data_IF_961288837918
#
_entry.id   IF_961288837918
#
_cell.length_a   1.000
_cell.length_b   1.000
_cell.length_c   1.000
_cell.angle_alpha   90.00
_cell.angle_beta   90.00
_cell.angle_gamma   90.00
#
_symmetry.space_group_name_H-M   'P 1'
#
loop_
_entity.id
_entity.type
_entity.pdbx_description
1 polymer ?
#
# COMPACT_ATOMS: atom_id res chain seq x y z
N UNK A 1 -16.70 24.00 38.70
CA UNK A 1 -15.15 23.91 37.13
C UNK A 1 -15.49 22.38 36.16
N UNK A 2 -15.29 22.59 35.23
CA UNK A 2 -14.92 21.31 34.70
C UNK A 2 -13.90 21.74 33.69
N UNK A 3 -12.96 20.73 32.96
CA UNK A 3 -12.02 20.74 32.25
C UNK A 3 -11.48 19.78 31.63
N UNK A 4 -10.54 19.97 30.48
CA UNK A 4 -9.40 19.02 29.70
C UNK A 4 -8.48 19.26 30.34
N UNK A 5 -7.68 18.09 30.65
CA UNK A 5 -5.97 18.26 30.89
C UNK A 5 -5.40 17.45 29.57
N UNK A 6 -4.21 18.38 29.57
CA UNK A 6 -3.16 18.07 28.41
C UNK A 6 -2.04 18.04 28.93
N UNK A 7 -1.17 16.54 28.86
CA UNK A 7 0.50 16.47 29.46
C UNK A 7 1.07 16.06 28.38
N UNK A 8 2.76 16.61 28.58
CA UNK A 8 3.44 16.48 27.68
C UNK A 8 4.79 15.93 28.57
N UNK A 9 5.00 14.84 28.72
CA UNK A 9 6.13 13.93 29.21
C UNK A 9 7.70 15.14 28.46
N UNK A 10 7.67 15.15 27.16
CA UNK A 10 9.02 15.67 26.86
C UNK A 10 9.18 16.96 27.53
N UNK A 11 7.89 17.89 27.57
CA UNK A 11 8.40 19.31 28.22
C UNK A 11 8.10 19.17 29.39
N UNK A 12 8.11 18.31 30.39
CA UNK A 12 7.21 18.16 31.58
C UNK A 12 5.92 18.60 32.10
N UNK A 13 4.97 19.43 31.26
CA UNK A 13 4.09 20.67 31.38
C UNK A 13 2.92 19.88 31.65
N UNK A 14 1.65 20.73 32.13
CA UNK A 14 0.58 19.97 32.81
C UNK A 14 -0.23 21.40 31.88
N UNK A 15 -1.28 21.82 30.70
CA UNK A 15 -2.04 22.55 30.71
C UNK A 15 -3.22 21.81 31.09
N UNK A 16 -4.29 22.96 31.18
CA UNK A 16 -5.30 22.91 32.30
C UNK A 16 -6.23 23.65 31.68
N UNK A 17 -7.41 23.56 30.71
CA UNK A 17 -8.60 24.22 30.08
C UNK A 17 -9.92 24.25 30.97
N UNK A 18 -10.39 24.87 31.48
CA UNK A 18 -10.82 25.10 32.66
C UNK A 18 -12.28 25.88 32.23
N UNK A 19 -13.65 25.19 32.47
CA UNK A 19 -14.83 26.19 32.18
C UNK A 19 -15.90 25.67 33.17
N UNK A 20 -16.80 26.56 33.05
CA UNK A 20 -17.95 26.15 34.09
C UNK A 20 -19.10 25.79 33.79
N UNK A 21 -19.63 24.50 35.05
CA UNK A 21 -20.18 24.04 34.76
C UNK A 21 -21.40 23.84 33.71
N UNK A 22 -22.19 24.81 33.89
CA UNK A 22 -23.57 25.11 32.92
C UNK A 22 -23.39 25.83 31.74
N UNK A 23 -22.00 26.06 31.40
CA UNK A 23 -21.38 26.56 30.03
C UNK A 23 -20.70 25.09 29.00
N UNK A 24 -21.17 25.33 28.01
CA UNK A 24 -20.17 24.10 27.06
C UNK A 24 -18.76 25.01 27.09
N UNK A 25 -17.99 24.39 26.61
CA UNK A 25 -16.46 24.44 26.22
C UNK A 25 -16.26 24.99 24.68
N UNK A 26 -16.95 24.88 24.04
CA UNK A 26 -17.20 26.32 22.68
C UNK A 26 -17.80 27.50 23.40
N UNK A 27 -18.24 27.81 24.21
CA UNK A 27 -19.11 29.14 24.56
C UNK A 27 -17.61 29.75 25.42
N UNK A 28 -17.22 28.71 26.40
CA UNK A 28 -15.94 29.45 26.91
C UNK A 28 -15.10 29.71 26.14
N UNK A 29 -14.94 29.10 25.09
CA UNK A 29 -13.13 29.27 23.59
C UNK A 29 -14.07 31.14 23.21
N UNK A 30 -14.98 30.71 22.75
CA UNK A 30 -15.46 32.09 21.87
C UNK A 30 -15.96 33.15 23.32
N UNK A 31 -15.97 33.21 24.37
CA UNK A 31 -15.73 34.20 25.74
C UNK A 31 -14.41 34.63 25.44
N UNK A 32 -13.26 34.03 25.61
CA UNK A 32 -12.08 33.75 25.17
C UNK A 32 -11.44 34.62 24.28
N UNK A 33 -11.99 34.05 23.33
CA UNK A 33 -11.65 34.37 22.15
C UNK A 33 -12.62 36.00 21.82
N UNK A 34 -13.33 36.62 22.15
CA UNK A 34 -14.12 37.45 22.57
C UNK A 34 -13.35 38.58 22.84
N UNK A 35 -12.96 38.35 24.54
CA UNK A 35 -12.35 38.80 25.37
C UNK A 35 -10.96 39.61 24.99
N UNK A 36 -10.22 38.38 24.26
CA UNK A 36 -8.55 38.14 23.98
C UNK A 36 -8.44 39.00 22.78
N UNK A 37 -9.40 39.14 21.86
CA UNK A 37 -9.42 39.23 20.50
C UNK A 37 -8.68 38.48 19.50
N UNK A 38 -7.88 37.49 20.65
CA UNK A 38 -7.04 36.56 19.56
C UNK A 38 -7.38 35.27 20.25
N UNK A 39 -7.33 34.24 19.72
CA UNK A 39 -7.27 32.98 20.18
C UNK A 39 -6.22 31.66 19.37
N UNK A 40 -5.20 30.96 19.77
CA UNK A 40 -5.07 29.89 19.19
C UNK A 40 -5.76 29.35 18.23
N UNK A 41 -6.11 28.76 16.78
CA UNK A 41 -7.35 27.65 16.28
C UNK A 41 -6.64 26.47 16.71
N UNK A 42 -5.29 26.09 16.70
CA UNK A 42 -4.77 25.03 17.05
C UNK A 42 -5.13 24.49 18.68
N UNK A 43 -5.02 25.18 19.54
CA UNK A 43 -5.09 25.23 20.91
C UNK A 43 -7.34 24.69 21.10
N UNK A 44 -8.42 25.66 20.25
CA UNK A 44 -9.69 25.70 20.36
C UNK A 44 -9.76 24.37 19.80
N UNK A 45 -8.99 23.79 18.69
CA UNK A 45 -9.09 22.29 18.26
C UNK A 45 -9.14 21.49 18.87
N UNK A 46 -7.48 21.35 19.46
CA UNK A 46 -7.30 20.33 20.41
C UNK A 46 -8.22 20.46 21.41
N UNK A 47 -8.86 21.25 22.51
CA UNK A 47 -9.53 21.42 23.37
C UNK A 47 -11.08 21.28 23.32
N UNK A 48 -11.72 21.39 22.26
CA UNK A 48 -12.98 20.71 21.60
C UNK A 48 -12.95 19.52 21.68
N UNK A 49 -11.67 18.96 20.84
CA UNK A 49 -11.71 17.31 20.35
C UNK A 49 -11.80 16.72 21.67
N UNK A 50 -11.10 17.06 22.16
CA UNK A 50 -10.83 16.57 23.78
C UNK A 50 -11.96 16.14 24.73
N UNK A 51 -12.80 17.55 24.73
CA UNK A 51 -14.11 17.82 25.72
C UNK A 51 -15.04 17.31 24.75
N UNK A 52 -14.86 16.58 23.88
CA UNK A 52 -15.77 16.02 22.88
C UNK A 52 -15.70 14.45 23.17
N UNK A 53 -14.46 13.96 23.82
CA UNK A 53 -14.10 12.32 23.83
C UNK A 53 -15.21 11.79 24.46
N UNK A 54 -15.68 10.89 23.98
CA UNK A 54 -16.46 9.62 25.02
C UNK A 54 -15.73 9.02 25.78
N UNK A 55 -14.51 8.63 25.40
CA UNK A 55 -13.42 7.19 26.36
C UNK A 55 -12.41 7.88 26.64
N UNK A 56 -11.66 8.21 27.75
CA UNK A 56 -10.24 9.18 28.17
C UNK A 56 -9.04 7.75 28.29
N UNK A 57 -7.71 7.82 27.96
CA UNK A 57 -7.52 8.93 27.45
C UNK A 57 -7.32 9.18 26.05
N UNK A 58 -7.46 9.95 25.21
CA UNK A 58 -7.64 10.89 24.09
C UNK A 58 -6.00 11.24 23.69
N UNK A 59 -5.45 10.33 22.80
CA UNK A 59 -4.04 10.84 22.48
C UNK A 59 -3.74 11.50 21.29
N UNK A 60 -4.73 10.60 19.56
CA UNK A 60 -4.31 11.55 18.75
C UNK A 60 -4.57 12.35 18.42
N UNK A 61 -6.77 12.57 18.62
CA UNK A 61 -7.63 13.30 17.88
C UNK A 61 -7.23 15.38 18.30
N UNK A 62 -7.26 15.09 19.64
CA UNK A 62 -6.70 16.42 19.75
C UNK A 62 -5.41 16.90 18.70
N UNK A 63 -4.43 16.58 18.62
CA UNK A 63 -3.11 17.10 17.59
C UNK A 63 -3.80 17.08 16.32
N UNK A 64 -4.27 16.19 15.99
CA UNK A 64 -5.22 15.86 14.14
C UNK A 64 -6.09 17.14 14.12
N UNK A 65 -6.94 17.40 14.97
CA UNK A 65 -7.62 18.75 14.82
C UNK A 65 -6.88 20.23 15.12
N UNK A 66 -5.82 19.78 16.00
CA UNK A 66 -5.30 21.26 15.88
C UNK A 66 -4.24 21.27 14.46
N UNK A 67 -3.91 20.33 13.93
CA UNK A 67 -3.03 20.44 12.65
C UNK A 67 -4.25 20.85 11.81
N UNK A 68 -5.30 20.71 11.87
CA UNK A 68 -6.25 21.41 10.28
C UNK A 68 -6.64 22.43 10.47
N UNK A 69 -7.13 22.88 12.18
CA UNK A 69 -7.04 24.39 12.35
C UNK A 69 -6.40 25.43 12.13
N UNK A 70 -4.42 24.99 12.19
CA UNK A 70 -3.66 25.76 11.89
C UNK A 70 -3.23 25.86 10.69
N UNK A 71 -4.23 25.11 9.07
CA UNK A 71 -3.53 24.99 8.25
C UNK A 71 -4.04 26.34 7.50
N UNK A 72 -4.40 27.54 8.31
CA UNK A 72 -4.79 29.03 7.76
C UNK A 72 -4.61 29.92 9.00
N UNK A 73 -3.97 30.91 8.39
CA UNK A 73 -3.73 32.04 9.23
C UNK A 73 -5.04 32.48 10.30
N UNK A 74 -4.85 32.59 11.62
CA UNK A 74 -5.72 33.29 12.25
C UNK A 74 -6.78 34.55 11.41
N UNK A 75 -8.10 34.39 11.59
CA UNK A 75 -8.19 35.95 11.02
C UNK A 75 -9.49 36.43 12.10
N UNK A 76 -10.27 37.28 11.72
CA UNK A 76 -11.27 37.89 12.98
C UNK A 76 -12.49 37.13 12.96
N UNK A 77 -12.40 37.16 14.60
CA UNK A 77 -13.62 36.15 15.04
C UNK A 77 -14.82 36.41 14.19
N UNK A 78 -15.49 34.84 14.26
CA UNK A 78 -16.61 34.88 13.55
C UNK A 78 -17.68 34.06 14.81
N UNK A 79 -19.08 34.45 14.06
CA UNK A 79 -19.92 34.34 14.91
C UNK A 79 -21.57 32.77 14.11
N UNK A 80 -20.69 31.95 13.89
CA UNK A 80 -21.65 30.96 13.22
C UNK A 80 -22.75 30.55 14.09
N UNK A 81 -23.67 29.64 13.98
CA UNK A 81 -24.81 29.15 14.69
C UNK A 81 -23.89 27.57 13.95
N UNK A 82 -25.41 26.80 14.55
CA UNK A 82 -25.24 25.51 14.63
C UNK A 82 -25.27 25.07 12.72
N UNK A 83 -26.29 25.34 12.19
CA UNK A 83 -26.69 24.65 10.87
C UNK A 83 -25.36 25.21 9.75
N UNK A 84 -25.19 26.75 10.09
CA UNK A 84 -24.37 27.74 9.35
C UNK A 84 -23.04 26.86 9.34
N UNK A 85 -22.13 26.49 10.18
CA UNK A 85 -21.50 25.66 10.21
C UNK A 85 -21.54 24.72 9.60
N UNK A 86 -22.64 23.85 9.97
CA UNK A 86 -22.90 22.28 9.43
C UNK A 86 -22.90 22.82 7.45
N UNK A 87 -23.57 23.69 6.86
CA UNK A 87 -23.40 23.85 5.54
C UNK A 87 -22.16 24.01 4.93
N UNK A 88 -21.58 24.95 6.33
CA UNK A 88 -19.86 25.13 5.48
C UNK A 88 -18.93 24.05 5.25
N UNK A 89 -19.17 22.90 6.59
CA UNK A 89 -18.80 21.45 6.29
C UNK A 89 -19.02 20.60 5.05
N UNK A 90 -20.48 20.63 4.96
CA UNK A 90 -20.99 20.09 3.52
C UNK A 90 -20.56 21.03 2.14
N UNK A 91 -20.68 22.38 2.27
CA UNK A 91 -19.73 23.11 1.09
C UNK A 91 -17.62 22.51 0.81
N UNK A 92 -17.75 22.44 2.11
CA UNK A 92 -15.86 21.95 1.57
C UNK A 92 -15.90 20.80 1.56
N UNK A 93 -16.84 19.63 1.73
CA UNK A 93 -16.89 18.73 1.02
C UNK A 93 -17.14 18.18 -0.19
N UNK A 94 -17.93 19.04 -0.87
CA UNK A 94 -18.35 19.49 -1.79
C UNK A 94 -17.38 19.96 -2.86
N UNK A 95 -16.69 21.02 -2.41
CA UNK A 95 -15.52 21.59 -2.87
C UNK A 95 -14.31 20.49 -2.96
N UNK A 96 -13.66 19.69 -2.34
CA UNK A 96 -12.84 18.67 -1.87
C UNK A 96 -13.36 17.47 -3.13
N UNK A 97 -14.64 17.15 -3.31
CA UNK A 97 -14.71 16.18 -4.52
C UNK A 97 -15.24 17.09 -5.51
N UNK A 98 -15.44 18.24 -5.88
CA UNK A 98 -15.60 18.72 -7.07
C UNK A 98 -14.55 19.56 -7.40
N UNK A 99 -13.82 19.34 -9.04
CA UNK A 99 -12.85 20.03 -9.52
C UNK A 99 -13.05 21.42 -9.54
N UNK A 100 -13.89 21.84 -8.82
CA UNK A 100 -13.91 23.46 -9.37
C UNK A 100 -13.12 24.58 -8.34
N UNK A 101 -12.54 25.24 -8.43
CA UNK A 101 -11.36 26.08 -8.33
C UNK A 101 -12.49 27.13 -7.35
N UNK A 102 -13.76 26.71 -6.67
CA UNK A 102 -14.35 27.56 -5.34
C UNK A 102 -13.35 27.88 -4.13
N UNK A 103 -13.15 29.22 -3.66
CA UNK A 103 -12.76 29.13 -2.36
C UNK A 103 -13.37 28.40 -1.54
N UNK A 104 -12.92 27.75 -0.44
CA UNK A 104 -13.62 27.11 1.08
C UNK A 104 -13.45 28.28 1.79
N UNK A 105 -14.84 28.73 2.22
CA UNK A 105 -15.08 29.24 3.51
C UNK A 105 -14.61 28.64 4.48
N UNK A 106 -13.65 29.01 5.15
CA UNK A 106 -12.92 28.45 6.46
C UNK A 106 -13.49 29.62 7.19
N UNK A 107 -14.05 29.31 8.49
CA UNK A 107 -14.33 30.28 9.76
C UNK A 107 -13.06 30.91 10.27
N UNK A 108 -13.09 32.39 10.35
CA UNK A 108 -11.79 33.02 10.67
C UNK A 108 -11.68 32.61 11.79
N UNK A 109 -13.00 32.68 13.46
CA UNK A 109 -12.64 32.64 14.22
C UNK A 109 -12.55 30.82 15.09
N UNK A 110 -11.21 31.09 15.81
CA UNK A 110 -10.45 29.83 16.24
C UNK A 110 -12.03 28.88 16.67
N UNK A 111 -12.60 29.19 17.32
CA UNK A 111 -13.69 28.54 17.90
C UNK A 111 -15.45 27.73 16.97
N UNK A 112 -15.02 28.36 16.25
CA UNK A 112 -15.65 28.32 15.26
C UNK A 112 -14.97 27.14 13.60
N UNK A 113 -13.95 27.85 13.68
CA UNK A 113 -13.15 26.45 12.91
C UNK A 113 -12.69 25.37 13.48
N UNK A 114 -12.29 25.24 14.89
CA UNK A 114 -12.56 24.03 15.42
C UNK A 114 -13.92 23.29 15.16
N UNK A 115 -14.97 23.89 15.10
CA UNK A 115 -16.15 23.11 15.24
C UNK A 115 -16.39 22.98 14.00
N UNK A 116 -16.02 23.84 13.08
CA UNK A 116 -15.88 23.39 11.63
C UNK A 116 -15.52 22.21 11.57
N UNK A 117 -13.66 22.02 11.75
CA UNK A 117 -13.34 20.69 11.34
C UNK A 117 -13.73 19.42 12.45
N UNK A 118 -14.31 19.22 13.39
CA UNK A 118 -15.01 18.36 13.94
C UNK A 118 -16.34 18.39 13.00
N UNK A 119 -16.77 19.10 12.73
CA UNK A 119 -18.01 19.20 12.05
C UNK A 119 -18.18 17.98 10.63
N UNK A 120 -16.50 18.29 9.92
CA UNK A 120 -15.84 17.80 8.65
C UNK A 120 -15.82 16.59 8.90
N UNK A 121 -14.77 16.00 10.10
CA UNK A 121 -14.07 15.31 10.57
C UNK A 121 -15.63 13.94 10.77
N UNK A 122 -16.81 14.29 11.24
CA UNK A 122 -17.66 13.63 11.49
C UNK A 122 -18.54 13.03 10.44
N UNK A 123 -18.66 13.77 9.46
CA UNK A 123 -19.14 13.32 7.88
C UNK A 123 -18.18 12.54 6.96
N UNK A 124 -17.11 12.86 7.58
CA UNK A 124 -16.29 11.83 7.04
C UNK A 124 -16.33 10.62 6.96
N UNK A 125 -17.22 10.00 7.88
CA UNK A 125 -17.95 8.26 8.04
C UNK A 125 -19.08 8.30 7.65
N UNK A 126 -19.61 8.95 7.14
CA UNK A 126 -21.13 8.38 5.66
C UNK A 126 -20.36 7.86 4.62
N UNK A 127 -20.91 6.78 4.33
CA UNK A 127 -20.48 6.30 3.11
C UNK A 127 -21.15 7.01 1.73
N UNK A 128 -22.06 7.81 1.87
CA UNK A 128 -22.12 8.57 0.93
C UNK A 128 -21.18 9.73 0.52
N UNK A 129 -20.65 9.95 1.53
CA UNK A 129 -19.45 11.05 1.00
C UNK A 129 -17.80 10.27 0.49
N UNK A 130 -17.76 9.30 1.51
CA UNK A 130 -16.64 8.64 1.43
C UNK A 130 -16.02 8.09 -0.13
N UNK A 131 -18.13 7.83 -0.68
CA UNK A 131 -17.75 7.38 -2.23
C UNK A 131 -17.14 8.48 -2.86
N UNK A 132 -17.76 9.45 -2.82
CA UNK A 132 -17.45 10.81 -3.31
C UNK A 132 -16.08 11.28 -3.76
N UNK A 133 -15.92 10.95 -2.48
CA UNK A 133 -14.38 11.40 -2.20
C UNK A 133 -13.32 10.09 -2.82
N UNK A 134 -13.67 9.22 -2.59
CA UNK A 134 -13.08 7.83 -3.30
C UNK A 134 -12.91 8.04 -4.83
N UNK A 135 -13.67 8.77 -5.24
CA UNK A 135 -13.98 8.71 -7.11
C UNK A 135 -13.52 10.25 -7.44
N UNK A 136 -13.25 10.90 -6.43
CA UNK A 136 -12.45 12.24 -6.90
C UNK A 136 -11.03 12.59 -6.85
N UNK A 137 -10.12 13.07 -7.81
CA UNK A 137 -8.93 13.63 -7.64
C UNK A 137 -8.27 14.22 -6.45
N UNK A 138 -8.56 13.90 -5.53
CA UNK A 138 -8.10 14.58 -4.31
C UNK A 138 -6.26 14.77 -4.17
N UNK A 139 -5.73 15.85 -4.19
CA UNK A 139 -4.41 16.26 -3.69
C UNK A 139 -3.57 15.28 -2.84
N UNK A 140 -2.64 15.45 -2.31
CA UNK A 140 -1.64 14.39 -1.13
C UNK A 140 -2.15 15.19 0.12
N UNK A 141 -2.02 16.69 -0.38
CA UNK A 141 -2.47 17.01 1.24
C UNK A 141 -3.87 17.33 2.10
N UNK A 142 -4.71 17.32 0.89
CA UNK A 142 -5.89 17.19 1.46
C UNK A 142 -6.65 15.73 1.28
N UNK A 143 -5.98 14.79 0.99
CA UNK A 143 -5.53 13.38 1.46
C UNK A 143 -5.22 13.29 2.91
N UNK A 144 -4.20 13.58 3.10
CA UNK A 144 -3.91 13.79 4.64
C UNK A 144 -4.81 14.06 5.57
N UNK A 145 -5.31 15.81 5.58
CA UNK A 145 -6.20 15.76 6.29
C UNK A 145 -7.52 15.75 6.20
N UNK A 146 -8.03 14.83 5.65
CA UNK A 146 -9.11 14.50 5.83
C UNK A 146 -8.80 12.85 6.41
N UNK A 147 -7.93 12.28 5.95
CA UNK A 147 -7.53 10.79 6.70
C UNK A 147 -7.18 10.77 8.24
N UNK A 148 -6.62 12.36 8.73
CA UNK A 148 -6.43 12.72 9.69
C UNK A 148 -7.35 13.00 10.97
N UNK A 149 -8.50 13.50 10.34
CA UNK A 149 -9.42 14.03 10.85
C UNK A 149 -10.77 12.64 11.01
N UNK A 150 -10.72 12.35 9.56
CA UNK A 150 -11.18 10.79 10.00
C UNK A 150 -11.29 9.94 11.75
N UNK A 151 -9.77 9.87 11.34
CA UNK A 151 -8.94 9.14 12.16
C UNK A 151 -9.18 10.23 13.70
N UNK A 152 -9.07 11.01 14.02
CA UNK A 152 -9.51 11.83 15.38
C UNK A 152 -11.13 11.54 15.40
N UNK A 153 -11.63 11.78 14.36
CA UNK A 153 -13.39 11.60 15.07
C UNK A 153 -13.75 10.09 15.57
N UNK A 154 -13.38 8.83 15.16
CA UNK A 154 -13.21 7.92 15.39
C UNK A 154 -12.70 7.52 16.86
N UNK A 155 -11.62 8.28 17.03
CA UNK A 155 -11.40 8.14 18.72
C UNK A 155 -12.48 9.36 19.07
N UNK A 156 -12.41 10.73 18.95
CA UNK A 156 -13.65 11.36 19.89
C UNK A 156 -14.82 10.65 20.11
N UNK A 157 -15.39 9.71 19.05
CA UNK A 157 -16.11 9.58 19.18
C UNK A 157 -16.49 7.93 18.74
N UNK A 158 -15.61 6.82 19.58
CA UNK A 158 -15.57 5.36 19.38
C UNK A 158 -16.21 4.90 18.21
N UNK A 159 -15.89 4.52 17.06
CA UNK A 159 -16.46 3.74 15.54
C UNK A 159 -15.77 2.34 16.12
N UNK A 160 -16.51 1.16 16.40
CA UNK A 160 -16.09 0.13 16.99
C UNK A 160 -16.30 -0.97 15.70
N UNK A 161 -16.95 -0.54 14.67
CA UNK A 161 -17.73 -1.21 13.87
C UNK A 161 -18.38 -0.73 12.29
N UNK A 162 -17.62 -0.75 11.49
CA UNK A 162 -18.72 -0.10 9.80
C UNK A 162 -19.25 -1.66 8.68
N UNK A 163 -20.03 -1.01 8.12
CA UNK A 163 -20.97 -2.11 7.29
C UNK A 163 -20.15 -1.59 5.92
N UNK A 164 -19.25 -2.92 5.46
CA UNK A 164 -18.69 -3.02 4.08
C UNK A 164 -19.53 -4.29 3.12
N UNK A 165 -20.81 -4.10 2.06
CA UNK A 165 -20.85 -5.14 1.09
C UNK A 165 -21.54 -6.01 2.08
N UNK A 166 -22.52 -5.46 3.25
CA UNK A 166 -23.57 -6.21 4.14
C UNK A 166 -23.10 -6.59 5.10
N UNK A 167 -21.03 -6.81 5.27
CA UNK A 167 -20.77 -7.55 6.64
C UNK A 167 -20.08 -6.55 7.12
N UNK A 168 -20.63 -6.07 8.85
CA UNK A 168 -20.33 -5.49 9.79
C UNK A 168 -18.36 -5.56 10.28
N UNK A 169 -17.73 -5.10 9.50
CA UNK A 169 -16.23 -4.97 9.82
C UNK A 169 -16.16 -4.22 11.24
N UNK A 170 -14.60 -4.78 11.88
CA UNK A 170 -14.44 -4.13 13.19
C UNK A 170 -13.52 -3.12 12.62
N UNK A 171 -13.63 -2.18 13.53
CA UNK A 171 -12.23 -0.74 13.49
C UNK A 171 -12.00 -0.68 14.47
N UNK A 172 -10.16 -1.08 14.41
CA UNK A 172 -9.64 -1.16 15.10
C UNK A 172 -8.68 -0.37 15.06
N UNK A 173 -8.35 0.75 14.66
CA UNK A 173 -7.04 2.07 14.66
C UNK A 173 -7.87 3.14 13.83
N UNK A 174 -7.08 4.17 13.77
CA UNK A 174 -6.94 5.40 13.34
C UNK A 174 -7.06 5.16 11.98
N UNK A 175 -6.27 4.19 11.16
CA UNK A 175 -5.94 3.39 9.92
C UNK A 175 -7.00 3.55 9.27
N UNK A 176 -8.11 3.47 9.89
CA UNK A 176 -9.12 2.49 9.25
C UNK A 176 -10.21 3.00 7.48
N UNK A 177 -9.98 4.42 8.01
CA UNK A 177 -10.74 5.62 7.01
C UNK A 177 -10.24 5.19 5.87
N UNK A 178 -9.26 5.71 5.89
CA UNK A 178 -8.34 5.04 4.15
C UNK A 178 -8.86 3.66 3.43
N UNK A 179 -8.87 3.16 4.09
CA UNK A 179 -9.26 1.55 3.82
C UNK A 179 -10.75 1.19 3.01
N UNK A 180 -10.98 2.01 4.04
CA UNK A 180 -12.61 1.88 3.41
C UNK A 180 -12.79 2.84 1.99
N UNK A 181 -12.32 3.96 2.11
CA UNK A 181 -12.39 4.99 0.92
C UNK A 181 -11.75 4.44 -0.45
N UNK A 182 -10.25 3.34 -0.40
CA UNK A 182 -9.97 2.54 -1.07
C UNK A 182 -10.82 1.75 -1.66
N UNK A 183 -11.59 1.14 -0.74
CA UNK A 183 -12.03 -0.17 -1.34
C UNK A 183 -13.63 0.57 -1.86
N UNK A 184 -13.89 1.59 -1.69
CA UNK A 184 -15.26 2.35 -2.30
C UNK A 184 -14.62 3.10 -3.82
N UNK A 185 -12.88 2.68 -4.16
CA UNK A 185 -12.65 3.34 -5.34
C UNK A 185 -12.46 1.83 -5.95
N UNK A 186 -14.09 2.21 -7.42
CA UNK A 186 -14.41 1.71 -8.55
C UNK A 186 -15.35 0.27 -7.88
N UNK A 187 -15.30 -0.87 -8.39
CA UNK A 187 -16.29 -2.13 -8.10
C UNK A 187 -16.35 -2.43 -6.52
N UNK A 188 -17.25 -2.32 -5.81
CA UNK A 188 -17.18 -2.49 -4.38
C UNK A 188 -16.44 -3.48 -4.30
N UNK A 189 -15.77 -4.12 -2.97
CA UNK A 189 -15.06 -5.30 -2.32
C UNK A 189 -16.23 -6.55 -2.45
N UNK A 190 -16.22 -7.37 -2.92
CA UNK A 190 -17.10 -8.60 -2.96
C UNK A 190 -17.03 -9.31 -1.53
N UNK A 191 -17.72 -9.73 -1.11
CA UNK A 191 -18.14 -10.45 0.35
C UNK A 191 -17.36 -11.74 0.95
N UNK A 192 -16.97 -11.86 -0.41
CA UNK A 192 -16.08 -13.80 -0.84
C UNK A 192 -14.63 -12.92 -0.53
N UNK A 193 -13.96 -12.03 -1.29
CA UNK A 193 -12.74 -11.62 -0.85
C UNK A 193 -12.85 -10.83 0.62
N UNK A 194 -13.62 -9.73 0.79
CA UNK A 194 -13.69 -9.32 2.39
C UNK A 194 -13.72 -10.61 3.48
N UNK A 195 -14.37 -12.00 3.08
CA UNK A 195 -14.01 -13.49 4.38
C UNK A 195 -12.80 -13.45 4.22
N UNK A 196 -12.50 -13.67 3.18
CA UNK A 196 -10.95 -14.22 3.20
C UNK A 196 -9.56 -13.22 3.50
N UNK A 197 -9.44 -12.17 3.13
CA UNK A 197 -8.68 -11.13 3.27
C UNK A 197 -8.70 -10.09 4.60
N UNK A 198 -10.12 -9.57 4.87
CA UNK A 198 -10.74 -9.29 5.91
C UNK A 198 -10.81 -10.16 7.40
N UNK A 199 -10.36 -11.24 7.83
CA UNK A 199 -10.75 -12.13 9.00
C UNK A 199 -11.21 -11.05 10.13
N UNK A 200 -9.80 -10.40 10.46
CA UNK A 200 -9.56 -9.84 11.76
C UNK A 200 -10.07 -8.76 12.31
N UNK A 201 -10.31 -8.27 11.09
CA UNK A 201 -11.12 -6.70 10.91
C UNK A 201 -10.68 -5.99 10.19
N UNK A 202 -10.52 -4.46 9.83
CA UNK A 202 -9.84 -3.91 9.09
C UNK A 202 -8.25 -3.14 9.79
N UNK A 203 -7.54 -3.10 8.48
CA UNK A 203 -6.20 -3.32 8.47
C UNK A 203 -5.64 -1.94 9.48
N UNK A 204 -4.63 -2.63 10.29
CA UNK A 204 -4.26 -1.55 11.31
C UNK A 204 -3.58 -0.28 11.51
N UNK A 205 -2.97 -0.51 10.31
CA UNK A 205 -1.64 0.15 9.92
C UNK A 205 -2.22 1.07 8.38
N UNK A 206 -1.61 1.75 7.73
CA UNK A 206 -1.30 2.19 6.48
C UNK A 206 0.15 2.84 6.07
N UNK A 207 0.57 2.00 4.97
CA UNK A 207 2.22 2.45 4.57
C UNK A 207 1.79 4.06 4.25
N UNK A 208 0.92 4.21 4.43
CA UNK A 208 0.65 5.77 3.75
C UNK A 208 0.63 7.13 5.46
N UNK A 209 0.42 7.08 5.86
CA UNK A 209 0.06 7.54 7.25
C UNK A 209 1.06 8.05 8.04
N UNK A 210 1.38 8.86 8.84
CA UNK A 210 2.74 9.69 8.90
C UNK A 210 3.47 9.00 10.02
N UNK A 211 3.49 7.87 10.31
CA UNK A 211 4.63 6.95 11.14
C UNK A 211 5.55 6.10 10.55
N UNK A 212 5.70 7.06 8.81
CA UNK A 212 6.98 6.28 8.26
C UNK A 212 7.92 7.53 7.85
N UNK A 213 8.22 7.99 8.81
CA UNK A 213 9.23 9.26 8.15
C UNK A 213 10.87 8.14 7.76
N UNK A 214 10.46 7.06 7.02
CA UNK A 214 11.76 6.41 6.02
C UNK A 214 12.02 7.54 5.11
N UNK A 215 13.00 8.78 5.57
CA UNK A 215 13.49 8.74 4.66
C UNK A 215 13.82 8.56 2.98
N UNK A 216 13.51 9.30 2.52
CA UNK A 216 13.80 9.17 0.74
C UNK A 216 14.74 8.36 0.05
N UNK A 217 15.61 7.20 0.32
CA UNK A 217 16.80 7.03 0.32
C UNK A 217 16.71 5.92 -0.69
N UNK A 218 16.14 5.48 -1.67
CA UNK A 218 15.60 4.73 -2.92
C UNK A 218 15.19 5.20 -3.60
N UNK A 219 15.59 4.80 -4.90
CA UNK A 219 15.18 4.94 -6.52
C UNK A 219 14.63 5.82 -6.99
N UNK A 220 15.14 6.35 -7.82
CA UNK A 220 14.28 7.66 -8.61
C UNK A 220 13.04 6.77 -9.63
N UNK A 221 12.03 7.39 -9.25
CA UNK A 221 11.08 6.77 -9.57
C UNK A 221 10.84 6.34 -11.09
N UNK A 222 11.91 7.20 -12.13
CA UNK A 222 11.64 6.89 -13.67
C UNK A 222 12.03 5.87 -13.96
N UNK A 223 12.74 4.59 -13.00
CA UNK A 223 12.61 3.19 -13.64
C UNK A 223 12.06 2.47 -13.17
N UNK A 224 10.92 2.29 -12.35
CA UNK A 224 10.41 1.36 -11.74
C UNK A 224 8.78 1.46 -12.92
N UNK A 225 8.39 2.64 -13.06
CA UNK A 225 7.05 2.81 -14.23
C UNK A 225 7.69 2.35 -15.40
N UNK A 226 8.76 2.14 -16.18
CA UNK A 226 9.17 1.66 -17.81
C UNK A 226 8.71 0.48 -17.12
N UNK A 227 10.00 -0.51 -16.19
CA UNK A 227 9.79 -1.66 -15.44
C UNK A 227 8.08 -2.30 -15.60
N UNK A 228 7.42 -1.65 -14.78
CA UNK A 228 6.03 -2.04 -14.70
C UNK A 228 5.26 -2.23 -16.24
N UNK A 229 5.46 -1.29 -16.85
CA UNK A 229 4.63 -1.03 -18.28
C UNK A 229 5.22 -2.08 -18.80
N UNK A 230 6.41 -2.44 -18.99
CA UNK A 230 6.75 -3.51 -19.82
C UNK A 230 6.34 -4.96 -19.16
N UNK A 231 6.65 -5.35 -17.99
CA UNK A 231 5.72 -6.21 -17.38
C UNK A 231 3.95 -6.52 -18.20
N UNK A 232 3.86 -5.37 -17.84
CA UNK A 232 2.10 -5.27 -18.11
C UNK A 232 2.00 -5.74 -19.92
N UNK A 233 2.89 -5.50 -20.43
CA UNK A 233 2.83 -5.21 -22.16
C UNK A 233 3.13 -6.35 -22.14
N UNK A 234 3.98 -7.50 -21.49
CA UNK A 234 4.68 -8.74 -21.92
C UNK A 234 3.66 -9.91 -21.07
N UNK A 235 2.84 -9.54 -20.24
CA UNK A 235 1.77 -9.78 -19.62
C UNK A 235 0.89 -10.22 -20.66
N UNK A 236 0.49 -9.52 -21.50
CA UNK A 236 -0.66 -9.21 -22.39
C UNK A 236 -0.09 -10.16 -23.82
N UNK A 237 0.79 -9.74 -24.27
CA UNK A 237 1.50 -10.55 -25.40
C UNK A 237 1.96 -11.75 -25.52
N UNK A 238 2.86 -12.14 -24.21
CA UNK A 238 2.63 -13.58 -23.71
C UNK A 238 2.06 -14.86 -22.83
N UNK A 239 0.19 -13.94 -22.65
CA UNK A 239 -0.57 -14.68 -21.76
C UNK A 239 -0.92 -16.23 -22.20
N UNK A 240 -0.81 -16.65 -21.11
CA UNK A 240 -1.29 -18.35 -21.64
C UNK A 240 -2.28 -18.99 -20.69
N UNK A 241 -2.33 -18.22 -19.53
CA UNK A 241 -3.52 -18.26 -18.44
C UNK A 241 -3.79 -17.35 -18.05
N UNK A 242 -5.47 -17.46 -17.52
CA UNK A 242 -6.30 -16.36 -16.95
C UNK A 242 -6.39 -17.19 -15.06
N UNK A 243 -5.52 -16.12 -14.33
CA UNK A 243 -5.44 -16.54 -12.96
C UNK A 243 -6.75 -16.34 -12.08
N UNK A 244 -7.22 -17.08 -11.56
CA UNK A 244 -8.32 -17.49 -10.44
C UNK A 244 -7.88 -17.87 -9.34
N UNK A 245 -8.17 -17.14 -7.86
CA UNK A 245 -8.01 -18.16 -6.52
C UNK A 245 -7.54 -17.28 -5.41
N UNK A 246 -7.13 -17.82 -4.51
CA UNK A 246 -7.13 -17.15 -3.06
C UNK A 246 -6.07 -17.63 -2.66
N UNK A 247 -4.89 -16.97 -2.36
CA UNK A 247 -3.69 -17.89 -2.11
C UNK A 247 -2.42 -17.02 -1.57
N UNK A 248 -1.84 -17.33 -0.68
CA UNK A 248 -0.48 -16.40 0.24
C UNK A 248 0.72 -16.77 -0.24
N UNK A 249 1.56 -15.44 -0.91
CA UNK A 249 2.55 -15.54 -1.51
C UNK A 249 3.74 -15.02 -0.45
N UNK A 250 4.73 -16.15 0.38
CA UNK A 250 5.87 -15.29 1.14
C UNK A 250 7.12 -14.60 0.46
N UNK A 251 7.15 -13.68 0.81
CA UNK A 251 8.22 -12.54 0.22
C UNK A 251 9.24 -13.39 1.14
N UNK A 252 10.64 -13.41 0.64
CA UNK A 252 11.73 -13.57 0.80
C UNK A 252 12.41 -12.60 1.61
N UNK A 253 13.27 -12.88 2.92
CA UNK A 253 14.12 -11.42 3.26
C UNK A 253 14.58 -10.85 3.01
N UNK A 254 15.27 -10.81 1.77
CA UNK A 254 15.97 -10.01 0.88
C UNK A 254 15.13 -8.87 -0.10
N UNK A 255 13.45 -9.46 -0.37
CA UNK A 255 12.59 -8.67 -1.17
C UNK A 255 12.47 -7.41 -0.63
N UNK A 256 12.74 -6.66 -1.43
CA UNK A 256 12.56 -4.84 -1.57
C UNK A 256 11.13 -4.83 -0.24
N UNK A 257 10.11 -5.36 -0.61
CA UNK A 257 8.98 -4.81 0.10
C UNK A 257 9.17 -5.24 1.77
N UNK A 258 10.35 -6.00 2.35
CA UNK A 258 10.38 -6.52 3.49
C UNK A 258 10.56 -5.43 4.10
N UNK A 259 11.62 -4.38 3.35
CA UNK A 259 11.70 -2.82 4.47
C UNK A 259 10.84 -2.27 4.88
N UNK A 260 9.48 -1.90 3.93
CA UNK A 260 8.05 -1.83 4.90
C UNK A 260 7.50 -2.80 5.60
N UNK A 261 8.18 -3.38 6.11
CA UNK A 261 7.85 -4.33 7.11
C UNK A 261 6.80 -5.73 6.76
N UNK A 262 6.97 -5.79 5.12
CA UNK A 262 6.21 -6.51 4.34
C UNK A 262 6.58 -7.96 4.26
N UNK A 263 5.88 -9.29 5.15
CA UNK A 263 6.56 -10.58 4.91
C UNK A 263 5.75 -11.26 4.02
N UNK A 264 4.56 -11.29 3.36
CA UNK A 264 3.75 -11.97 2.36
C UNK A 264 2.54 -11.43 2.21
N UNK A 265 2.66 -11.03 1.02
CA UNK A 265 0.83 -11.34 0.57
C UNK A 265 0.17 -12.07 0.46
N UNK A 266 -1.32 -11.82 0.80
CA UNK A 266 -2.64 -12.63 0.58
C UNK A 266 -3.19 -12.13 -0.20
N UNK A 267 -3.56 -12.67 -1.10
CA UNK A 267 -3.70 -12.45 -2.85
C UNK A 267 -5.69 -13.12 -3.44
N UNK A 268 -6.18 -12.24 -3.35
CA UNK A 268 -7.61 -13.17 -4.16
C UNK A 268 -7.42 -12.40 -5.45
N UNK A 269 -6.71 -13.59 -6.91
CA UNK A 269 -6.77 -13.27 -8.14
C UNK A 269 -7.95 -13.49 -8.88
N UNK A 270 -8.68 -12.59 -9.75
CA UNK A 270 -9.08 -12.28 -10.89
C UNK A 270 -9.16 -12.04 -11.79
N UNK A 271 -9.84 -12.54 -13.20
CA UNK A 271 -9.13 -12.01 -14.52
C UNK A 271 -9.29 -10.76 -14.83
N UNK A 272 -9.53 -9.51 -13.85
CA UNK A 272 -9.10 -8.03 -14.32
C UNK A 272 -8.10 -7.56 -12.87
N UNK A 273 -7.76 -8.47 -12.12
CA UNK A 273 -6.53 -8.00 -11.44
C UNK A 273 -6.52 -9.23 -10.11
N UNK A 274 -6.17 -8.34 -9.07
CA UNK A 274 -5.91 -8.53 -7.55
C UNK A 274 -6.51 -7.51 -6.61
N UNK A 275 -7.25 -8.32 -5.66
CA UNK A 275 -7.29 -7.75 -4.52
C UNK A 275 -5.96 -8.49 -3.53
N UNK A 276 -5.04 -7.23 -3.00
CA UNK A 276 -3.98 -7.32 -1.98
C UNK A 276 -4.17 -7.21 -0.64
N UNK A 277 -3.74 -7.88 0.35
CA UNK A 277 -3.48 -7.86 1.40
C UNK A 277 -1.86 -7.97 1.80
N UNK A 278 -1.56 -6.82 2.33
CA UNK A 278 0.05 -6.92 3.02
C UNK A 278 0.28 -7.25 4.53
N UNK A 279 0.66 -8.29 4.34
CA UNK A 279 0.86 -8.91 6.20
C UNK A 279 2.51 -8.76 6.36
N UNK A 280 2.74 -8.40 7.88
CA UNK A 280 3.53 -8.13 8.73
C UNK A 280 4.26 -9.54 9.17
N UNK A 281 5.10 -9.13 9.88
CA UNK A 281 5.84 -10.76 10.66
C UNK A 281 5.55 -11.48 11.43
N UNK A 282 4.52 -10.83 12.07
CA UNK A 282 2.78 -11.22 13.29
C UNK A 282 2.05 -11.71 12.59
N UNK A 283 1.57 -11.54 10.69
CA UNK A 283 0.62 -11.82 9.90
C UNK A 283 -0.47 -11.02 10.54
N UNK A 284 -0.42 -9.41 10.55
CA UNK A 284 -1.01 -8.83 10.43
C UNK A 284 -1.45 -8.14 9.61
N UNK A 285 -2.33 -7.92 9.40
CA UNK A 285 -2.93 -6.79 8.00
C UNK A 285 -2.59 -4.95 8.06
N UNK A 286 -1.31 -5.23 7.15
CA UNK A 286 -1.27 -3.51 7.21
C UNK A 286 -1.63 -2.99 5.99
N UNK A 287 -2.03 -3.71 5.06
CA UNK A 287 -3.13 -3.04 3.97
C UNK A 287 -3.74 -3.85 3.51
N UNK A 288 -5.29 -3.46 2.79
CA UNK A 288 -5.79 -4.82 1.46
C UNK A 288 -6.02 -3.50 0.58
N UNK A 289 -6.15 -3.50 -1.07
CA UNK A 289 -6.19 -2.68 -1.75
C UNK A 289 -6.63 -3.38 -3.22
N UNK A 290 -7.17 -2.87 -3.89
CA UNK A 290 -7.41 -3.31 -5.26
C UNK A 290 -6.75 -3.24 -5.99
N UNK A 291 -5.41 -3.98 -6.93
CA UNK A 291 -4.50 -3.73 -7.72
C UNK A 291 -5.52 -4.11 -9.39
N UNK A 292 -4.97 -3.70 -10.44
CA UNK A 292 -5.43 -3.68 -11.43
C UNK A 292 -4.10 -3.24 -12.37
N UNK A 293 -3.58 -3.83 -13.24
CA UNK A 293 -3.54 -3.55 -14.57
C UNK A 293 -3.62 -2.37 -15.55
N UNK A 294 -2.66 -1.56 -15.56
CA UNK A 294 -2.99 -0.05 -16.57
C UNK A 294 -3.86 0.65 -14.84
N UNK A 295 -3.68 1.04 -13.73
CA UNK A 295 -3.95 1.51 -12.73
C UNK A 295 -2.99 1.81 -12.09
N UNK A 296 -2.17 2.57 -12.04
CA UNK A 296 -0.91 3.06 -10.82
C UNK A 296 -1.43 3.02 -9.46
N UNK A 297 -0.31 2.48 -8.53
CA UNK A 297 -1.16 2.77 -7.49
C UNK A 297 -0.41 4.07 -6.58
N UNK A 298 0.83 4.26 -6.95
CA UNK A 298 1.02 5.82 -6.48
C UNK A 298 0.40 6.96 -6.80
N UNK A 299 -0.01 7.05 -7.55
CA UNK A 299 -1.28 8.13 -7.97
C UNK A 299 -3.22 7.80 -7.51
N UNK A 300 -3.14 6.84 -7.20
CA UNK A 300 -4.39 6.32 -6.98
C UNK A 300 -4.87 6.08 -5.25
N UNK A 301 -3.79 5.33 -5.18
CA UNK A 301 -4.33 4.23 -3.64
C UNK A 301 -4.13 5.53 -2.31
N UNK A 302 -5.15 5.34 -1.42
CA UNK A 302 -5.33 5.69 -0.02
C UNK A 302 -4.24 4.95 0.98
N UNK A 303 -3.98 4.20 0.47
CA UNK A 303 -3.28 3.45 2.13
C UNK A 303 -1.94 2.63 1.85
N UNK A 304 -1.51 2.98 0.56
CA UNK A 304 -0.03 3.09 0.34
C UNK A 304 0.44 3.79 -0.58
N UNK A 305 1.15 4.43 -0.70
CA UNK A 305 1.51 6.18 -1.00
C UNK A 305 3.13 5.79 -1.36
N UNK A 306 3.87 7.19 -2.19
CA UNK A 306 5.14 7.18 -2.40
C UNK A 306 5.87 5.94 -2.39
N UNK A 307 7.03 5.07 -2.47
CA UNK A 307 7.88 4.80 -3.16
C UNK A 307 7.38 3.39 -2.72
N UNK A 308 7.07 2.96 -1.95
CA UNK A 308 5.80 1.77 -1.15
C UNK A 308 5.22 1.42 -2.37
N UNK A 309 4.61 2.38 -2.83
CA UNK A 309 3.16 2.02 -3.84
C UNK A 309 4.07 2.08 -4.98
N UNK A 310 5.00 2.43 -5.54
CA UNK A 310 5.44 2.29 -6.89
C UNK A 310 6.35 0.40 -6.72
N UNK A 311 6.77 0.14 -5.99
CA UNK A 311 7.84 -0.94 -5.23
C UNK A 311 6.44 -1.97 -5.50
N UNK A 312 5.14 -1.69 -4.76
CA UNK A 312 4.21 -3.18 -4.42
C UNK A 312 4.00 -3.04 -6.00
N UNK A 313 3.30 -1.72 -7.02
CA UNK A 313 2.60 -2.10 -8.01
C UNK A 313 3.66 -2.60 -9.41
N UNK A 314 4.98 -2.77 -9.07
CA UNK A 314 5.65 -3.17 -9.93
C UNK A 314 6.00 -4.92 -9.49
N UNK A 315 6.03 -5.00 -8.26
CA UNK A 315 5.86 -6.31 -8.00
C UNK A 315 4.41 -7.37 -8.24
N UNK A 316 3.40 -6.32 -7.88
CA UNK A 316 2.04 -6.79 -8.76
C UNK A 316 1.83 -7.11 -10.27
N UNK A 317 2.70 -6.20 -10.77
CA UNK A 317 2.94 -6.13 -12.10
C UNK A 317 3.75 -7.40 -12.83
N UNK A 318 4.50 -7.66 -11.96
CA UNK A 318 5.49 -8.54 -12.04
C UNK A 318 4.62 -10.13 -11.67
N UNK A 319 3.91 -10.02 -10.80
CA UNK A 319 3.41 -11.57 -9.86
C UNK A 319 2.20 -11.32 -11.67
N UNK A 320 1.25 -10.52 -11.91
CA UNK A 320 0.60 -10.83 -12.79
C UNK A 320 0.90 -11.51 -14.15
N UNK A 321 2.14 -10.79 -14.54
CA UNK A 321 3.01 -11.41 -15.88
C UNK A 321 3.27 -12.93 -15.16
N UNK A 322 3.85 -13.10 -14.03
CA UNK A 322 4.34 -14.76 -14.32
C UNK A 322 3.15 -15.67 -13.91
N UNK A 323 1.95 -15.07 -13.39
CA UNK A 323 0.65 -15.64 -13.52
C UNK A 323 0.03 -16.23 -14.74
N UNK A 324 -0.03 -14.58 -15.69
CA UNK A 324 -0.31 -15.00 -17.15
C UNK A 324 0.60 -16.06 -17.78
N UNK A 325 1.78 -16.13 -17.79
CA UNK A 325 2.53 -16.58 -18.86
C UNK A 325 3.34 -18.01 -18.20
N UNK A 326 3.67 -18.20 -16.98
CA UNK A 326 4.39 -19.27 -16.53
C UNK A 326 3.31 -19.85 -15.50
N UNK A 327 2.13 -19.71 -15.12
CA UNK A 327 1.69 -19.80 -14.10
C UNK A 327 1.91 -20.73 -12.83
N UNK A 328 1.41 -22.07 -12.67
CA UNK A 328 1.93 -22.29 -11.45
C UNK A 328 3.42 -22.58 -11.15
N UNK A 329 3.94 -22.69 -11.96
CA UNK A 329 5.60 -23.01 -12.10
C UNK A 329 6.37 -21.79 -11.47
N UNK A 330 5.56 -20.85 -11.87
CA UNK A 330 6.08 -19.53 -10.96
C UNK A 330 5.83 -19.01 -9.78
N UNK A 331 4.97 -19.75 -9.14
CA UNK A 331 4.67 -19.66 -7.81
C UNK A 331 4.24 -21.12 -7.11
N UNK A 332 4.92 -21.86 -6.88
CA UNK A 332 5.17 -23.05 -6.48
C UNK A 332 4.59 -23.28 -5.22
N UNK A 333 3.63 -24.27 -5.00
CA UNK A 333 3.54 -24.65 -3.78
C UNK A 333 4.56 -24.94 -2.38
N UNK A 334 4.45 -23.91 -1.43
CA UNK A 334 5.17 -23.85 -0.47
C UNK A 334 5.01 -25.88 0.11
N UNK A 335 6.12 -26.51 -0.41
CA UNK A 335 6.23 -27.72 0.23
C UNK A 335 6.47 -27.78 2.14
N UNK A 336 5.44 -28.30 2.62
CA UNK A 336 6.02 -28.19 4.27
C UNK A 336 7.29 -28.84 4.10
N UNK A 337 7.98 -28.11 5.14
CA UNK A 337 9.10 -28.87 5.70
C UNK A 337 9.12 -29.98 6.70
N UNK A 338 8.74 -31.16 5.77
CA UNK A 338 9.05 -32.49 6.70
C UNK A 338 10.67 -32.41 7.54
N UNK A 339 9.80 -31.66 8.86
CA UNK A 339 11.27 -31.98 9.78
C UNK A 339 11.61 -33.33 9.67
N UNK A 340 13.17 -32.96 9.64
CA UNK A 340 14.00 -34.20 9.67
C UNK A 340 13.63 -34.91 10.88
N UNK A 341 12.87 -36.40 10.59
CA UNK A 341 12.35 -37.40 11.88
C UNK A 341 13.58 -38.31 11.69
N UNK A 342 14.29 -38.10 12.63
CA UNK A 342 15.93 -38.80 12.59
C UNK A 342 15.60 -40.33 11.72
N UNK A 343 16.09 -40.84 10.94
CA UNK A 343 17.04 -41.72 10.66
C UNK A 343 16.27 -43.32 11.16
N UNK A 344 15.78 -44.26 10.87
CA UNK A 344 15.51 -45.38 10.69
C UNK A 344 15.51 -46.51 9.54
N UNK A 345 16.30 -47.15 9.23
CA UNK A 345 16.55 -48.38 8.55
C UNK A 345 16.25 -48.30 7.53
N UNK A 346 17.19 -48.12 5.84
CA UNK A 346 17.08 -48.96 5.00
C UNK A 346 16.33 -50.36 4.50
N UNK A 347 15.61 -49.98 3.78
CA UNK A 347 14.81 -51.23 3.29
C UNK A 347 14.27 -50.66 1.52
N UNK A 348 15.11 -51.75 0.58
CA UNK A 348 14.76 -51.51 -0.64
C UNK A 348 13.59 -52.09 -0.84
N UNK A 349 12.61 -51.13 -0.50
CA UNK A 349 11.20 -51.42 -1.11
C UNK A 349 10.89 -51.05 -2.86
N UNK A 350 11.27 -52.11 -3.77
CA UNK A 350 10.81 -52.12 -5.04
C UNK A 350 9.45 -51.09 -5.27
N UNK A 351 9.19 -50.13 -5.80
CA UNK A 351 8.23 -49.09 -6.35
C UNK A 351 8.50 -49.28 -7.46
N UNK A 352 7.18 -49.84 -7.89
CA UNK A 352 6.80 -49.67 -9.68
C UNK A 352 6.65 -48.06 -9.97
N UNK A 353 7.10 -47.62 -11.29
CA UNK A 353 7.21 -46.43 -11.37
C UNK A 353 5.33 -46.61 -11.81
N UNK A 354 5.32 -45.84 -11.25
CA UNK A 354 3.53 -45.19 -11.44
C UNK A 354 3.35 -44.33 -12.19
N UNK A 355 3.21 -44.76 -13.81
CA UNK A 355 3.32 -43.77 -15.05
C UNK A 355 2.16 -42.69 -14.18
N UNK A 356 1.99 -41.48 -13.64
CA UNK A 356 0.87 -40.21 -14.01
C UNK A 356 0.91 -39.95 -15.17
N UNK A 357 -0.17 -40.24 -16.18
CA UNK A 357 -0.28 -39.75 -17.10
C UNK A 357 0.12 -38.40 -17.67
N UNK A 358 1.13 -38.11 -17.98
CA UNK A 358 1.49 -36.65 -18.35
C UNK A 358 0.39 -36.37 -19.07
N UNK A 359 -0.89 -35.16 -19.05
CA UNK A 359 -1.45 -34.69 -19.52
C UNK A 359 -1.26 -33.64 -20.36
N UNK A 360 -0.65 -34.33 -21.85
CA UNK A 360 0.04 -33.24 -22.70
C UNK A 360 -1.11 -32.51 -23.24
N UNK A 361 -0.73 -30.95 -23.16
CA UNK A 361 -1.85 -29.98 -23.33
C UNK A 361 -2.40 -30.07 -24.61
N UNK A 362 -4.08 -30.28 -24.66
CA UNK A 362 -4.35 -30.41 -25.93
C UNK A 362 -4.03 -29.44 -26.89
N UNK A 363 -4.01 -29.50 -27.71
CA UNK A 363 -3.74 -28.25 -29.31
C UNK A 363 -4.95 -27.68 -28.81
N UNK A 364 -4.96 -26.74 -28.16
CA UNK A 364 -5.57 -25.37 -27.87
C UNK A 364 -5.99 -24.60 -28.79
N UNK A 365 -7.15 -24.07 -28.89
CA UNK A 365 -8.04 -22.84 -30.10
C UNK A 365 -7.34 -21.57 -29.30
N UNK A 366 -6.48 -21.08 -31.07
CA UNK A 366 -5.63 -19.99 -30.30
C UNK A 366 -5.71 -18.98 -29.81
N UNK A 367 -7.09 -18.83 -28.93
CA UNK A 367 -7.79 -17.24 -28.83
C UNK A 367 -8.62 -17.92 -27.71
N UNK A 368 -8.23 -18.65 -26.41
CA UNK A 368 -8.89 -19.49 -25.49
C UNK A 368 -7.54 -19.56 -24.12
N UNK A 369 -7.50 -18.21 -23.34
CA UNK A 369 -6.46 -18.38 -22.52
C UNK A 369 -7.17 -19.35 -21.22
N UNK A 370 -6.35 -20.46 -20.94
CA UNK A 370 -6.63 -21.07 -19.68
C UNK A 370 -6.79 -21.04 -18.06
N UNK A 371 -7.71 -20.91 -17.46
CA UNK A 371 -8.10 -20.98 -16.31
C UNK A 371 -6.76 -21.34 -15.61
N UNK A 372 -6.35 -20.82 -14.62
CA UNK A 372 -5.36 -21.25 -13.66
C UNK A 372 -6.16 -21.02 -12.27
N UNK A 373 -6.65 -22.13 -11.69
CA UNK A 373 -6.87 -21.91 -10.37
C UNK A 373 -5.47 -22.43 -9.24
N UNK A 374 -5.54 -21.15 -8.40
CA UNK A 374 -4.32 -20.99 -7.24
C UNK A 374 -5.47 -21.23 -6.01
N UNK A 375 -4.51 -21.71 -5.06
CA UNK A 375 -4.70 -21.85 -3.88
C UNK A 375 -3.47 -21.91 -2.64
N UNK A 376 -3.97 -21.70 -1.22
CA UNK A 376 -3.02 -21.95 -0.50
C UNK A 376 -1.84 -21.30 -0.19
N UNK A 377 -0.59 -21.62 0.41
CA UNK A 377 0.56 -21.10 0.72
C UNK A 377 1.42 -21.09 -0.54
N UNK A 378 1.85 -20.53 -1.30
CA UNK A 378 2.96 -20.63 -2.27
C UNK A 378 4.43 -19.75 -2.09
N UNK A 379 5.29 -19.93 -2.63
CA UNK A 379 6.56 -19.08 -2.70
C UNK A 379 7.05 -18.71 -4.27
N UNK A 380 7.51 -17.51 -4.11
CA UNK A 380 8.20 -17.03 -5.61
C UNK A 380 9.18 -18.23 -6.43
N UNK A 381 9.48 -18.86 -7.13
CA UNK A 381 10.36 -19.44 -7.93
C UNK A 381 10.68 -20.52 -7.14
N UNK A 382 11.49 -21.33 -7.57
CA UNK A 382 12.14 -22.60 -7.19
C UNK A 382 13.24 -22.14 -6.32
N UNK A 383 13.63 -22.89 -5.53
CA UNK A 383 14.65 -22.66 -4.94
C UNK A 383 15.78 -22.24 -5.89
N UNK A 384 16.27 -23.17 -6.62
CA UNK A 384 17.24 -23.10 -7.54
C UNK A 384 17.26 -21.93 -8.49
N UNK A 385 16.01 -21.28 -8.74
CA UNK A 385 15.40 -20.01 -9.81
C UNK A 385 16.04 -18.98 -8.26
N UNK A 386 15.53 -18.67 -7.50
CA UNK A 386 16.45 -17.98 -6.34
C UNK A 386 17.66 -17.83 -6.45
N UNK A 387 18.42 -18.75 -5.99
CA UNK A 387 19.96 -18.99 -5.90
C UNK A 387 20.52 -18.45 -7.40
N UNK A 388 20.03 -18.40 -8.50
CA UNK A 388 20.46 -18.13 -9.89
C UNK A 388 20.80 -17.36 -9.62
N UNK A 389 19.48 -16.01 -9.33
CA UNK A 389 19.23 -14.89 -9.47
C UNK A 389 19.95 -13.82 -8.18
N UNK A 390 20.36 -14.67 -6.90
CA UNK A 390 21.42 -14.25 -6.25
C UNK A 390 22.93 -14.67 -7.04
N UNK A 391 22.76 -15.28 -7.57
CA UNK A 391 24.22 -15.76 -8.53
C UNK A 391 24.45 -14.57 -9.45
N UNK A 392 23.26 -14.84 -10.06
CA UNK A 392 23.63 -13.60 -11.29
C UNK A 392 23.47 -12.04 -10.93
N UNK A 393 23.26 -11.38 -9.59
CA UNK A 393 22.51 -9.98 -9.09
C UNK A 393 24.32 -9.74 -9.32
N UNK A 394 25.43 -10.11 -8.45
CA UNK A 394 26.67 -9.11 -8.85
C UNK A 394 26.89 -9.82 -9.86
N UNK A 395 27.13 -10.91 -10.73
CA UNK A 395 27.98 -10.68 -11.94
C UNK A 395 27.50 -10.44 -13.12
N UNK A 396 25.88 -10.37 -13.34
CA UNK A 396 25.72 -9.69 -14.26
C UNK A 396 25.69 -8.76 -15.06
N UNK A 397 24.72 -8.20 -15.80
CA UNK A 397 25.26 -6.76 -16.74
C UNK A 397 23.71 -6.28 -15.61
N UNK A 398 24.17 -4.46 -15.77
CA UNK A 398 23.33 -4.09 -15.09
C UNK A 398 21.99 -3.39 -16.22
N UNK A 399 21.15 -3.34 -15.84
CA UNK A 399 19.75 -1.82 -16.68
C UNK A 399 20.50 -0.45 -16.72
N UNK A 400 20.51 -0.12 -18.29
CA UNK A 400 21.11 1.41 -18.37
C UNK A 400 19.71 1.75 -18.83
N UNK A 401 19.87 3.29 -18.28
CA UNK A 401 18.78 3.59 -19.46
C UNK A 401 19.52 4.84 -20.71
N UNK A 402 19.15 4.23 -21.56
CA UNK A 402 19.27 4.86 -22.99
C UNK A 402 18.95 6.71 -22.60
N UNK A 403 19.65 7.15 -23.76
CA UNK A 403 19.38 8.50 -24.09
C UNK A 403 18.13 8.40 -25.06
N UNK A 404 17.52 10.12 -24.87
CA UNK A 404 16.03 9.41 -25.65
C UNK A 404 15.92 9.62 -27.01
N UNK A 405 15.06 8.67 -27.69
CA UNK A 405 15.25 8.07 -29.09
C UNK A 405 16.16 7.18 -28.95
N UNK A 406 16.70 6.20 -28.67
CA UNK A 406 17.77 5.30 -28.41
C UNK A 406 17.02 4.09 -28.03
N UNK A 407 17.36 3.34 -28.54
CA UNK A 407 16.73 1.73 -28.75
C UNK A 407 17.91 0.69 -28.30
N UNK A 408 17.08 -0.41 -26.85
CA UNK A 408 18.12 -1.14 -26.81
C UNK A 408 18.73 -2.00 -28.19
N UNK A 409 19.71 -2.62 -28.36
CA UNK A 409 19.91 -3.41 -29.33
C UNK A 409 19.27 -4.80 -29.26
N UNK A 410 19.29 -5.51 -30.30
CA UNK A 410 18.39 -6.62 -30.19
C UNK A 410 18.95 -7.79 -29.78
N UNK A 411 20.84 -7.96 -29.45
CA UNK A 411 21.45 -8.32 -28.73
C UNK A 411 21.37 -7.92 -27.23
N UNK A 412 20.72 -6.69 -26.80
CA UNK A 412 21.04 -6.72 -25.81
C UNK A 412 19.65 -7.16 -25.08
N UNK A 413 18.68 -6.93 -26.06
CA UNK A 413 17.40 -7.59 -25.79
C UNK A 413 17.58 -9.14 -25.82
N UNK A 414 18.33 -9.98 -26.57
CA UNK A 414 18.54 -11.34 -26.32
C UNK A 414 19.09 -11.85 -25.21
N UNK A 415 20.03 -11.28 -24.85
CA UNK A 415 21.00 -11.27 -23.62
C UNK A 415 19.93 -11.18 -22.20
N UNK A 416 19.22 -9.64 -22.12
CA UNK A 416 18.63 -9.49 -20.66
C UNK A 416 17.41 -11.04 -20.71
N UNK A 417 16.50 -11.36 -22.00
CA UNK A 417 15.82 -12.56 -22.08
C UNK A 417 16.54 -14.09 -21.76
N UNK A 418 17.79 -14.24 -22.14
CA UNK A 418 18.84 -15.47 -21.18
C UNK A 418 19.01 -15.38 -19.84
N UNK A 419 19.18 -14.25 -19.22
CA UNK A 419 19.15 -14.26 -18.16
C UNK A 419 18.21 -14.26 -17.39
N UNK A 420 16.74 -14.12 -17.62
CA UNK A 420 15.40 -13.66 -17.13
C UNK A 420 15.05 -12.67 -16.94
N UNK A 421 15.44 -11.20 -17.57
CA UNK A 421 15.30 -9.83 -17.36
C UNK A 421 14.17 -9.50 -18.03
N UNK A 422 13.46 -8.74 -17.57
CA UNK A 422 12.15 -8.02 -18.68
C UNK A 422 13.03 -6.70 -18.99
N UNK A 423 13.43 -6.43 -19.97
CA UNK A 423 14.18 -4.84 -20.22
C UNK A 423 13.15 -4.05 -19.77
N UNK A 424 13.28 -3.09 -19.63
CA UNK A 424 12.22 -1.59 -19.20
C UNK A 424 12.47 -1.10 -20.77
N UNK A 425 11.52 -0.13 -21.05
CA UNK A 425 11.09 0.73 -22.30
C UNK A 425 12.63 1.73 -22.13
N UNK A 426 12.95 1.83 -23.06
CA UNK A 426 14.58 3.26 -23.00
C UNK A 426 15.38 2.27 -22.23
N UNK A 427 15.44 1.35 -21.83
CA UNK A 427 16.66 0.94 -21.20
C UNK A 427 17.42 -0.39 -22.07
N UNK A 428 18.71 -0.59 -21.84
CA UNK A 428 19.59 -1.97 -22.45
C UNK A 428 20.59 -2.20 -21.63
N UNK A 429 20.18 -3.74 -21.39
CA UNK A 429 21.35 -4.68 -20.46
C UNK A 429 22.84 -4.10 -20.85
N UNK A 430 23.51 -3.94 -20.37
CA UNK A 430 24.87 -3.80 -20.45
C UNK A 430 25.41 -4.94 -19.75
N UNK A 431 26.50 -5.41 -20.97
CA UNK A 431 27.41 -6.97 -20.55
C UNK A 431 28.33 -6.36 -18.88
N UNK A 432 27.94 -7.48 -18.19
CA UNK A 432 29.23 -7.36 -16.98
C UNK A 432 30.70 -6.86 -17.45
N UNK A 433 31.42 -6.11 -17.12
CA UNK A 433 32.83 -5.70 -18.01
C UNK A 433 33.58 -6.93 -17.11
N UNK A 434 33.80 -8.30 -17.47
CA UNK A 434 34.46 -9.09 -17.01
C UNK A 434 36.51 -8.14 -16.90
N UNK A 435 36.72 -7.81 -16.11
CA UNK A 435 38.05 -7.12 -15.80
C UNK A 435 38.47 -8.54 -16.06
N UNK A 436 39.09 -8.65 -17.60
CA UNK A 436 40.54 -9.22 -17.63
C UNK A 436 41.72 -8.98 -16.31
N UNK A 437 41.93 -9.21 -15.42
CA UNK A 437 42.96 -9.19 -14.88
C UNK A 437 43.63 -10.02 -15.25
N UNK A 438 44.86 -9.24 -16.27
CA UNK A 438 45.67 -10.13 -16.75
C UNK A 438 46.84 -10.56 -15.54
N UNK A 439 46.39 -11.20 -14.62
CA UNK A 439 47.00 -11.81 -14.05
C UNK A 439 47.11 -13.69 -14.06
N UNK A 440 48.63 -13.36 -15.14
CA UNK A 440 49.45 -14.68 -15.18
C UNK A 440 49.32 -15.27 -13.99
N UNK A 441 48.93 -16.98 -14.45
CA UNK A 441 48.89 -18.06 -13.95
C UNK A 441 48.08 -18.33 -12.47
N UNK A 442 46.94 -19.24 -12.73
CA UNK A 442 46.30 -19.71 -11.50
C UNK A 442 44.89 -19.66 -12.27
N UNK A 443 44.29 -21.20 -12.40
CA UNK A 443 42.74 -21.28 -13.05
C UNK A 443 41.86 -21.50 -12.03
N UNK A 444 41.54 -19.81 -12.23
CA UNK A 444 40.53 -19.47 -11.70
C UNK A 444 39.14 -19.82 -12.41
N UNK A 445 38.14 -20.25 -12.02
CA UNK A 445 37.00 -20.38 -12.63
C UNK A 445 35.89 -19.03 -12.93
N UNK A 446 36.30 -18.84 -13.59
CA UNK A 446 35.23 -17.94 -13.97
C UNK A 446 34.03 -18.64 -14.60
N UNK A 447 33.58 -19.21 -13.75
CA UNK A 447 31.95 -20.01 -13.73
C UNK A 447 31.25 -19.69 -14.83
N UNK A 448 31.40 -19.71 -16.12
CA UNK A 448 30.32 -19.49 -17.11
C UNK A 448 29.12 -19.90 -16.60
N UNK A 449 28.24 -19.05 -16.46
CA UNK A 449 27.08 -19.43 -15.72
C UNK A 449 26.04 -19.63 -17.33
N UNK A 450 25.48 -21.00 -17.17
CA UNK A 450 24.98 -21.32 -18.39
C UNK A 450 23.30 -20.66 -18.24
N UNK A 451 22.87 -19.95 -19.03
CA UNK A 451 21.79 -19.24 -19.37
C UNK A 451 21.17 -20.80 -19.00
N UNK A 452 19.88 -20.24 -17.78
CA UNK A 452 19.07 -20.98 -17.40
C UNK A 452 17.78 -20.53 -17.79
N UNK A 453 16.45 -21.23 -18.15
CA UNK A 453 15.16 -20.21 -18.35
C UNK A 453 14.49 -20.72 -16.73
N UNK A 454 14.56 -19.04 -16.18
CA UNK A 454 14.15 -18.57 -14.82
C UNK A 454 12.61 -18.38 -14.94
N UNK A 455 11.63 -19.60 -14.56
CA UNK A 455 10.24 -19.21 -14.54
C UNK A 455 9.20 -17.95 -14.24
N UNK A 456 10.24 -17.93 -12.76
CA UNK A 456 9.46 -16.50 -11.84
C UNK A 456 10.12 -15.36 -12.69
N UNK A 457 10.44 -15.01 -14.03
CA UNK A 457 10.55 -13.97 -14.47
C UNK A 457 10.77 -12.50 -14.16
N UNK A 458 8.95 -11.83 -14.04
CA UNK A 458 9.38 -10.88 -13.95
C UNK A 458 9.14 -10.68 -11.90
N UNK A 459 9.03 -11.40 -11.20
CA UNK A 459 9.45 -11.24 -9.42
C UNK A 459 10.92 -11.36 -9.53
N UNK A 460 11.59 -12.11 -10.53
CA UNK A 460 13.03 -12.26 -10.40
C UNK A 460 13.67 -10.64 -10.88
N UNK A 461 13.34 -10.21 -12.16
CA UNK A 461 13.58 -8.53 -12.58
C UNK A 461 13.30 -7.31 -11.21
N UNK A 462 11.95 -8.05 -10.92
CA UNK A 462 12.15 -6.84 -9.82
C UNK A 462 13.00 -6.54 -8.98
N UNK A 463 13.86 -8.13 -7.98
CA UNK A 463 14.74 -8.47 -7.08
C UNK A 463 16.02 -8.02 -7.42
N UNK A 464 16.57 -8.41 -9.10
CA UNK A 464 17.64 -7.85 -9.97
C UNK A 464 17.66 -6.63 -9.73
N UNK A 465 16.67 -5.96 -10.01
CA UNK A 465 16.71 -4.37 -10.30
C UNK A 465 16.66 -3.41 -9.11
N UNK A 466 16.09 -3.69 -8.23
CA UNK A 466 15.52 -2.90 -7.37
C UNK A 466 16.61 -3.43 -5.78
N UNK A 467 17.36 -4.10 -5.93
CA UNK A 467 18.03 -4.93 -4.73
C UNK A 467 19.32 -3.98 -5.14
N UNK A 468 19.50 -3.27 -5.95
CA UNK A 468 21.30 -2.81 -5.90
C UNK A 468 21.68 -1.48 -5.20
N UNK A 469 20.22 -0.95 -4.99
CA UNK A 469 20.63 0.46 -3.57
C UNK A 469 20.72 0.05 -2.26
N UNK A 470 21.87 -0.40 -2.00
CA UNK A 470 21.78 -1.39 -0.53
C UNK A 470 23.25 -0.66 -0.55
#
# INVERSE_FOLDING_TARGET
MVGVVGSSEEHRALIRFLWRRDQSPFTALREIEGFEGHLSPALAGAVLAAAQAREYPVTYAPSAVAMACDLLPSQAPTYYDRQEIADLAEGFLDILTKRTGTDVLIPGGAADRARFWLQVARRLWNPKIRRRIAEASIDRDNRLIVAALAAAWAEVKPIKRVEVAGRKVRVHTTGAWPHLVEWEQGPPIPREVLDSLVKRGLPSGALSLPYVYVADAFADYGEILPLTEALLEEAEREAAYTPIGDFFLTLQREYPLCRYGLTALHLWVDPEGMWVEGLDPEERSVFVLRWRPGRLLSSSSWVVAGKAAALLDATLAALWRDLRVAGEEAVPPRRPRTAKRGRETDRPRSSIPSTTPVTLPRKRRPHTLSPLSLSGRRVWGTHSDRDYIREIRPVAGHIRRLPPRQKPSDEAKRRARLVGIVLPKNCTYVRPHSRQTRVRTGPSPSRKLSPRPVKARGLATVMALLAEEQ
#
